data_IF_047949731287
#
_entry.id   IF_047949731287
#
_cell.length_a   1.000
_cell.length_b   1.000
_cell.length_c   1.000
_cell.angle_alpha   90.00
_cell.angle_beta   90.00
_cell.angle_gamma   90.00
#
_symmetry.space_group_name_H-M   'P 1'
#
loop_
_entity.id
_entity.type
_entity.pdbx_description
1 polymer ?
#
# COMPACT_ATOMS: atom_id res chain seq x y z
N UNK A 1 -9.23 -24.93 -10.91
CA UNK A 1 -9.17 -24.08 -9.23
C UNK A 1 -7.37 -23.79 -9.81
N UNK A 2 -7.02 -22.77 -9.68
CA UNK A 2 -5.47 -22.14 -10.21
C UNK A 2 -4.79 -22.79 -8.58
N UNK A 3 -3.72 -23.12 -9.11
CA UNK A 3 -2.84 -24.29 -7.68
C UNK A 3 -2.17 -23.23 -7.32
N UNK A 4 -2.25 -22.26 -6.56
CA UNK A 4 -1.90 -20.87 -5.80
C UNK A 4 -0.69 -21.38 -5.17
N UNK A 5 0.76 -21.77 -5.32
CA UNK A 5 1.72 -21.59 -4.43
C UNK A 5 1.60 -21.00 -3.38
N UNK A 6 1.74 -21.74 -1.66
CA UNK A 6 1.61 -21.02 -0.90
C UNK A 6 2.99 -19.92 -0.56
N UNK A 7 2.59 -18.59 -0.76
CA UNK A 7 3.67 -17.51 -0.76
C UNK A 7 3.54 -17.41 0.64
N UNK A 8 5.16 -17.82 1.37
CA UNK A 8 5.59 -16.90 2.54
C UNK A 8 5.61 -15.74 3.02
N UNK A 9 5.55 -14.74 4.33
CA UNK A 9 5.59 -13.68 4.26
C UNK A 9 7.03 -13.08 3.93
N UNK A 10 7.92 -14.07 3.77
CA UNK A 10 9.64 -13.42 3.45
C UNK A 10 9.54 -13.49 1.80
N UNK A 11 8.47 -14.40 1.03
CA UNK A 11 8.68 -14.02 -0.19
C UNK A 11 7.95 -13.30 -0.70
N UNK A 12 6.81 -13.00 -0.11
CA UNK A 12 5.86 -11.98 -0.34
C UNK A 12 6.82 -10.42 0.16
N UNK A 13 7.31 -10.24 0.86
CA UNK A 13 7.94 -8.89 1.61
C UNK A 13 9.42 -8.92 0.62
N UNK A 14 9.95 -10.00 -0.23
CA UNK A 14 11.39 -9.86 -0.57
C UNK A 14 11.07 -9.21 -2.08
N UNK A 15 9.64 -9.49 -2.28
CA UNK A 15 9.25 -8.96 -3.94
C UNK A 15 8.97 -7.31 -3.63
N UNK A 16 8.33 -7.03 -2.54
CA UNK A 16 7.82 -5.79 -2.82
C UNK A 16 8.87 -4.75 -2.03
N UNK A 17 10.31 -5.62 -1.94
CA UNK A 17 11.36 -4.51 -1.19
C UNK A 17 12.40 -4.35 -2.23
N UNK A 18 12.19 -5.46 -3.50
CA UNK A 18 13.22 -5.21 -4.68
C UNK A 18 12.70 -4.17 -5.73
N UNK A 19 13.32 -3.14 -5.60
CA UNK A 19 13.02 -1.90 -6.73
C UNK A 19 13.26 -2.16 -8.14
N UNK A 20 14.02 -3.09 -8.49
CA UNK A 20 14.03 -3.97 -9.97
C UNK A 20 12.71 -4.61 -10.22
N UNK A 21 12.10 -5.42 -9.23
CA UNK A 21 10.72 -5.72 -9.76
C UNK A 21 9.56 -4.83 -9.49
N UNK A 22 9.05 -3.98 -8.42
CA UNK A 22 8.55 -3.22 -8.55
C UNK A 22 8.85 -2.16 -9.79
N UNK A 23 9.95 -1.77 -10.19
CA UNK A 23 9.84 -1.09 -12.06
C UNK A 23 9.21 -1.93 -12.76
N UNK A 24 8.83 -3.40 -12.90
CA UNK A 24 8.62 -3.89 -13.88
C UNK A 24 7.01 -3.93 -13.73
N UNK A 25 6.22 -2.99 -12.84
CA UNK A 25 5.06 -3.01 -12.92
C UNK A 25 4.85 -1.43 -12.97
N UNK A 26 3.59 -1.59 -13.74
CA UNK A 26 2.78 -0.04 -14.08
C UNK A 26 2.06 0.37 -12.82
N UNK A 27 2.12 1.94 -12.68
CA UNK A 27 1.27 2.91 -12.61
C UNK A 27 -0.02 2.11 -11.33
N UNK A 28 -0.58 1.58 -12.56
CA UNK A 28 -1.61 0.71 -12.47
C UNK A 28 -1.71 0.00 -11.30
N UNK A 29 -1.15 -1.33 -11.64
CA UNK A 29 -0.51 -2.47 -10.96
C UNK A 29 -0.31 -1.82 -9.88
N UNK A 30 0.33 -1.32 -8.83
CA UNK A 30 1.03 -0.67 -8.00
C UNK A 30 -0.42 0.13 -6.72
N UNK A 31 -0.98 0.69 -7.73
CA UNK A 31 -2.36 1.44 -7.16
C UNK A 31 -2.94 0.13 -6.73
N UNK A 32 -3.35 -0.67 -7.81
CA UNK A 32 -4.31 -1.62 -7.57
C UNK A 32 -3.74 -2.87 -6.36
N UNK A 33 -2.62 -3.26 -5.96
CA UNK A 33 -1.43 -4.10 -5.22
C UNK A 33 -2.24 -3.12 -3.78
N UNK A 34 -1.48 -1.78 -3.26
CA UNK A 34 -2.03 -1.04 -2.56
C UNK A 34 -3.29 -0.89 -2.01
N UNK A 35 -4.32 -1.28 -2.72
CA UNK A 35 -5.59 -1.08 -2.56
C UNK A 35 -5.86 -2.29 -1.75
N UNK A 36 -5.23 -3.68 -2.51
CA UNK A 36 -6.03 -4.65 -2.07
C UNK A 36 -5.38 -5.47 -0.65
N UNK A 37 -3.95 -5.09 -0.60
CA UNK A 37 -3.35 -5.79 0.35
C UNK A 37 -3.52 -5.01 2.42
N UNK A 38 -4.16 -3.86 2.64
CA UNK A 38 -4.57 -3.45 3.15
C UNK A 38 -6.07 -4.30 3.81
N UNK A 39 -6.04 -4.83 5.18
CA UNK A 39 -7.09 -5.68 6.15
C UNK A 39 -8.32 -4.39 5.94
N UNK A 40 -8.53 -3.33 6.00
CA UNK A 40 -9.46 -2.99 5.86
C UNK A 40 -9.21 -1.05 6.63
N UNK A 41 -10.11 -0.75 7.25
CA UNK A 41 -10.28 0.85 7.07
C UNK A 41 -9.38 1.04 8.57
N UNK A 42 -9.57 -0.06 9.72
CA UNK A 42 -8.41 -0.19 10.95
C UNK A 42 -7.03 0.36 9.88
N UNK A 43 -6.34 -0.42 9.15
CA UNK A 43 -4.98 -0.23 8.87
C UNK A 43 -4.70 1.04 8.27
N UNK A 44 -5.74 2.12 7.97
CA UNK A 44 -5.64 3.20 7.27
C UNK A 44 -6.11 4.25 8.35
N UNK A 45 -5.34 5.05 9.10
CA UNK A 45 -5.38 5.87 10.39
C UNK A 45 -4.76 7.37 9.59
N UNK A 46 -5.11 8.90 10.24
CA UNK A 46 -4.69 9.55 10.20
C UNK A 46 -3.31 9.75 9.79
N UNK A 47 -2.71 9.56 10.67
CA UNK A 47 -1.18 9.35 10.96
C UNK A 47 -0.31 8.73 9.34
N UNK A 48 -0.97 7.59 9.75
CA UNK A 48 0.25 6.73 8.32
C UNK A 48 -0.52 7.48 6.89
N UNK A 49 -1.64 8.10 6.75
CA UNK A 49 -1.73 9.12 6.00
C UNK A 49 -1.07 10.30 5.41
N UNK A 50 -1.18 11.05 6.10
CA UNK A 50 0.18 12.24 6.63
C UNK A 50 1.58 11.94 6.26
N UNK A 51 2.11 10.70 7.31
CA UNK A 51 3.15 10.10 6.76
C UNK A 51 3.55 9.70 4.94
N UNK A 52 2.74 9.10 4.29
CA UNK A 52 2.30 9.23 3.08
C UNK A 52 2.46 10.12 2.25
N UNK A 53 1.74 10.97 2.73
CA UNK A 53 1.71 12.75 1.89
C UNK A 53 2.99 12.75 1.83
N UNK A 54 4.05 13.38 3.14
CA UNK A 54 4.71 13.42 3.42
C UNK A 54 6.40 12.74 2.78
N UNK A 55 5.99 11.51 2.77
CA UNK A 55 7.24 10.50 1.83
C UNK A 55 6.97 11.12 0.23
N UNK A 56 5.77 11.54 -0.14
CA UNK A 56 5.74 11.70 -1.41
C UNK A 56 5.65 13.17 -2.04
N UNK A 57 5.94 13.82 -0.88
CA UNK A 57 6.05 15.51 -1.20
C UNK A 57 4.80 16.05 -1.60
N UNK A 58 3.91 15.70 -1.36
CA UNK A 58 2.20 16.25 -1.98
C UNK A 58 1.83 16.77 -0.44
N UNK A 59 2.07 18.12 -1.38
CA UNK A 59 1.59 19.36 -0.03
C UNK A 59 -0.04 19.53 -0.59
N UNK A 60 -0.17 19.48 -1.42
CA UNK A 60 -1.39 20.05 -2.02
C UNK A 60 -2.97 19.12 -1.49
N UNK A 61 -2.61 18.03 -0.80
CA UNK A 61 -3.79 17.13 -0.32
C UNK A 61 -3.66 17.64 1.91
N UNK A 62 -5.03 17.22 2.28
CA UNK A 62 -5.06 17.19 3.67
C UNK A 62 -5.73 15.98 3.97
N UNK A 63 -5.70 15.49 5.32
CA UNK A 63 -6.69 14.47 5.70
C UNK A 63 -6.74 15.15 6.93
N UNK A 64 -8.50 14.82 6.74
CA UNK A 64 -9.23 15.20 8.13
C UNK A 64 -9.63 13.97 8.25
N UNK A 65 -9.82 13.88 9.75
CA UNK A 65 -10.00 13.28 10.60
C UNK A 65 -11.52 12.68 11.00
N UNK A 66 -13.04 12.70 10.87
CA UNK A 66 -14.13 12.83 11.66
C UNK A 66 -14.28 12.16 12.44
N UNK A 67 -14.37 12.76 13.69
CA UNK A 67 -14.99 11.51 14.91
C UNK A 67 -16.54 11.63 14.77
N UNK A 68 -16.49 10.27 13.99
CA UNK A 68 -18.35 9.97 14.57
C UNK A 68 -18.71 10.44 15.80
N UNK A 69 -20.11 11.01 15.50
CA UNK A 69 -20.88 10.93 16.92
C UNK A 69 -21.50 9.72 17.61
#
# INVERSE_FOLDING_TARGET
MENYKKITREDFMKFFRDNEKLNELTVDDRIEIFRTILVGSTDLNKDLLNEILGDYSVDNLEVIERKNG
#
